data_IF_586431909566
#
_entry.id   IF_586431909566
#
_cell.length_a   1.000
_cell.length_b   1.000
_cell.length_c   1.000
_cell.angle_alpha   90.00
_cell.angle_beta   90.00
_cell.angle_gamma   90.00
#
_symmetry.space_group_name_H-M   'P 1'
#
loop_
_entity.id
_entity.type
_entity.pdbx_description
1 polymer ?
#
# COMPACT_ATOMS: atom_id res chain seq x y z
N UNK A 1 -15.32 27.34 1.59
CA UNK A 1 -15.93 25.70 1.09
C UNK A 1 -15.75 24.64 2.02
N UNK A 2 -16.23 24.41 2.21
CA UNK A 2 -16.07 23.05 3.25
C UNK A 2 -15.61 22.13 2.43
N UNK A 3 -14.19 21.41 2.23
CA UNK A 3 -14.25 19.77 1.61
C UNK A 3 -14.59 18.74 2.33
N UNK A 4 -16.24 18.78 1.65
CA UNK A 4 -16.62 17.21 1.44
C UNK A 4 -15.62 16.45 1.62
N UNK A 5 -14.95 15.61 2.71
CA UNK A 5 -13.99 14.45 2.34
C UNK A 5 -14.41 13.99 0.93
N UNK A 6 -13.62 13.57 0.23
CA UNK A 6 -14.13 12.48 -0.97
C UNK A 6 -13.13 11.88 -0.60
N UNK A 7 -14.60 10.76 -0.37
CA UNK A 7 -14.64 9.15 -0.36
C UNK A 7 -13.22 8.02 -1.01
N UNK A 8 -12.58 8.60 -2.30
CA UNK A 8 -11.71 8.42 -2.65
C UNK A 8 -10.47 8.17 -1.42
N UNK A 9 -9.79 9.85 -1.58
CA UNK A 9 -9.00 10.40 -1.18
C UNK A 9 -8.77 9.56 0.70
N UNK A 10 -10.51 9.55 1.01
CA UNK A 10 -10.25 8.81 2.67
C UNK A 10 -9.90 7.59 2.73
N UNK A 11 -10.29 6.48 1.81
CA UNK A 11 -9.83 5.37 1.57
C UNK A 11 -8.62 4.54 1.19
N UNK A 12 -7.90 5.49 0.03
CA UNK A 12 -6.63 5.44 -0.25
C UNK A 12 -5.59 5.66 1.10
N UNK A 13 -5.95 6.64 1.86
CA UNK A 13 -5.48 7.17 3.25
C UNK A 13 -5.31 5.86 3.97
N UNK A 14 -6.35 5.17 4.43
CA UNK A 14 -7.08 4.19 5.59
C UNK A 14 -6.25 2.80 4.87
N UNK A 15 -5.80 2.81 3.72
CA UNK A 15 -5.31 1.73 2.83
C UNK A 15 -3.90 1.42 3.99
N UNK A 16 -3.36 2.60 4.35
CA UNK A 16 -1.95 2.51 4.42
C UNK A 16 -1.72 2.42 6.08
N UNK A 17 -2.86 2.60 7.12
CA UNK A 17 -3.26 2.57 8.42
C UNK A 17 -2.17 1.50 8.87
N UNK A 18 -2.87 -0.23 8.84
CA UNK A 18 -2.72 -1.46 9.30
C UNK A 18 -3.06 -2.30 8.24
N UNK A 19 -2.66 -3.53 8.75
CA UNK A 19 -3.58 -4.67 8.04
C UNK A 19 -5.54 -4.35 7.70
N UNK A 20 -5.59 -3.98 9.59
CA UNK A 20 -7.44 -3.42 9.24
C UNK A 20 -7.42 -2.05 8.79
N UNK A 21 -6.40 -1.51 8.91
CA UNK A 21 -6.93 -0.53 7.63
C UNK A 21 -6.79 -0.79 6.31
N UNK A 22 -6.30 -1.43 5.95
CA UNK A 22 -6.39 -2.12 4.42
C UNK A 22 -7.27 -2.39 3.97
N UNK A 23 -7.64 -3.85 5.14
CA UNK A 23 -8.97 -4.51 5.02
C UNK A 23 -10.58 -3.75 4.46
N UNK A 24 -10.72 -3.07 5.60
CA UNK A 24 -11.42 -1.90 5.81
C UNK A 24 -10.99 -0.92 4.45
N UNK A 25 -10.38 -0.30 3.79
CA UNK A 25 -10.59 0.97 2.66
C UNK A 25 -10.80 -0.27 1.85
N UNK A 26 -10.32 -1.85 1.28
CA UNK A 26 -10.69 -2.78 0.29
C UNK A 26 -12.20 -2.62 0.24
N UNK A 27 -13.09 -3.19 1.53
CA UNK A 27 -14.23 -2.87 1.57
C UNK A 27 -15.39 -2.37 1.39
N UNK A 28 -14.75 -1.11 2.06
CA UNK A 28 -15.10 0.36 1.45
C UNK A 28 -15.23 0.90 0.17
N UNK A 29 -13.97 0.50 -0.82
CA UNK A 29 -13.71 0.80 -2.31
C UNK A 29 -14.37 0.00 -2.96
N UNK A 30 -14.91 -1.33 -2.41
CA UNK A 30 -15.61 -2.48 -3.24
C UNK A 30 -17.33 -2.03 -3.34
N UNK A 31 -17.81 -1.17 -2.32
CA UNK A 31 -19.21 -0.58 -2.31
C UNK A 31 -18.93 0.83 -3.05
N UNK A 32 -18.16 1.58 -3.16
CA UNK A 32 -17.92 2.51 -3.85
C UNK A 32 -16.46 2.54 -4.75
N UNK A 33 -16.49 2.70 -5.90
CA UNK A 33 -15.28 1.97 -6.76
C UNK A 33 -14.55 3.77 -6.94
N UNK A 34 -13.48 3.72 -6.11
CA UNK A 34 -12.54 4.96 -6.83
C UNK A 34 -11.37 4.84 -7.59
N UNK A 35 -10.81 5.27 -8.54
CA UNK A 35 -9.54 5.09 -9.45
C UNK A 35 -8.30 4.85 -8.00
N UNK A 36 -8.14 5.57 -7.49
CA UNK A 36 -7.20 6.64 -6.41
C UNK A 36 -7.44 5.53 -5.35
N UNK A 37 -8.10 5.47 -4.87
CA UNK A 37 -8.70 4.15 -4.01
C UNK A 37 -8.02 2.67 -4.19
N UNK A 38 -8.25 2.32 -5.55
CA UNK A 38 -8.05 1.40 -5.79
C UNK A 38 -6.85 1.00 -5.84
N UNK A 39 -6.16 1.79 -6.46
CA UNK A 39 -4.78 2.10 -7.14
C UNK A 39 -3.70 2.13 -5.56
N UNK A 40 -4.22 2.47 -4.64
CA UNK A 40 -3.44 2.53 -3.29
C UNK A 40 -3.71 1.34 -2.53
N UNK A 41 -4.84 0.59 -2.54
CA UNK A 41 -5.04 -0.58 -1.56
C UNK A 41 -4.12 -1.67 -2.89
N UNK A 42 -3.82 -1.47 -4.37
CA UNK A 42 -3.21 -2.41 -4.48
C UNK A 42 -1.74 -2.20 -4.26
N UNK A 43 -1.10 -1.22 -3.78
CA UNK A 43 0.24 -0.46 -4.05
C UNK A 43 0.44 -1.44 -2.19
N UNK A 44 -0.34 -0.63 -1.20
CA UNK A 44 -0.41 -0.98 -0.17
C UNK A 44 -0.17 -2.45 -0.15
N UNK A 45 -1.12 -3.28 -0.74
CA UNK A 45 -0.90 -4.81 -0.53
C UNK A 45 0.51 -5.27 -0.75
N UNK A 46 0.87 -4.94 -1.97
CA UNK A 46 2.10 -5.41 -2.15
C UNK A 46 3.64 -5.16 -1.40
N UNK A 47 3.30 -3.87 -0.72
CA UNK A 47 4.62 -3.70 0.23
C UNK A 47 4.18 -4.17 1.48
N UNK A 48 2.71 -4.45 1.81
CA UNK A 48 2.77 -6.01 2.69
C UNK A 48 3.53 -7.02 2.68
N UNK A 49 3.36 -7.54 1.44
CA UNK A 49 3.62 -9.08 0.76
C UNK A 49 5.13 -8.44 0.65
N UNK A 50 6.02 -8.00 0.06
CA UNK A 50 7.14 -7.33 0.31
C UNK A 50 7.78 -7.57 1.42
N UNK A 51 7.36 -6.75 2.66
CA UNK A 51 7.45 -6.49 4.02
C UNK A 51 7.54 -7.98 4.89
N UNK A 52 6.48 -9.23 4.36
CA UNK A 52 6.42 -10.26 5.12
C UNK A 52 7.26 -11.20 4.29
N UNK A 53 7.68 -11.17 2.70
CA UNK A 53 8.33 -12.07 2.16
C UNK A 53 10.16 -12.09 2.78
N UNK A 54 10.22 -10.94 3.00
CA UNK A 54 11.97 -10.43 3.79
C UNK A 54 11.40 -11.06 5.04
N UNK A 55 10.66 -10.52 6.07
CA UNK A 55 10.72 -11.46 7.52
C UNK A 55 10.53 -12.81 7.29
N UNK A 56 10.00 -13.51 6.68
CA UNK A 56 10.12 -15.12 6.05
C UNK A 56 11.71 -15.60 5.68
N UNK A 57 12.03 -14.57 4.60
CA UNK A 57 13.76 -15.10 4.79
C UNK A 57 14.87 -14.83 5.14
N UNK A 58 13.77 -13.95 6.60
CA UNK A 58 15.22 -13.50 7.65
C UNK A 58 14.80 -15.29 8.67
N UNK A 59 13.89 -15.30 8.93
CA UNK A 59 13.39 -16.34 9.92
C UNK A 59 13.81 -17.53 9.19
N UNK A 60 14.11 -18.11 8.23
CA UNK A 60 14.22 -19.30 7.60
C UNK A 60 15.77 -19.53 7.61
N UNK A 61 16.51 -18.27 6.79
CA UNK A 61 17.87 -18.14 7.00
C UNK A 61 19.37 -17.83 8.48
N UNK A 62 17.98 -16.68 9.35
CA UNK A 62 18.75 -16.23 10.26
C UNK A 62 19.67 -15.38 9.98
N UNK A 63 19.93 -15.18 9.05
CA UNK A 63 21.10 -13.73 8.11
C UNK A 63 19.46 -12.10 9.29
N UNK A 64 20.79 -11.70 10.18
CA UNK A 64 19.95 -10.49 10.53
C UNK A 64 20.47 -9.76 10.03
N UNK A 65 21.53 -9.58 8.92
CA UNK A 65 22.05 -8.31 8.06
C UNK A 65 20.98 -7.98 6.95
N UNK A 66 19.98 -8.84 6.77
CA UNK A 66 18.80 -8.30 5.92
C UNK A 66 17.73 -7.99 6.58
N UNK A 67 17.66 -7.49 7.35
CA UNK A 67 16.73 -6.72 8.21
C UNK A 67 16.65 -5.36 7.48
N UNK A 68 18.10 -4.81 7.31
CA UNK A 68 18.04 -3.92 6.33
C UNK A 68 16.71 -3.13 5.52
N UNK A 69 16.34 -4.34 4.37
CA UNK A 69 15.86 -4.61 3.61
C UNK A 69 14.35 -4.33 3.99
N UNK A 70 14.07 -4.00 5.31
CA UNK A 70 12.87 -3.34 6.20
C UNK A 70 12.71 -1.85 6.18
N UNK A 71 13.79 -1.28 6.36
CA UNK A 71 14.00 0.08 6.00
C UNK A 71 13.76 0.31 4.71
N UNK A 72 13.80 -0.50 3.42
CA UNK A 72 13.46 -0.08 2.27
C UNK A 72 11.64 -0.24 2.10
N UNK A 73 11.24 -1.11 2.75
CA UNK A 73 9.71 -1.53 2.56
C UNK A 73 8.91 -0.36 3.50
N UNK A 74 9.82 0.00 4.59
CA UNK A 74 8.86 1.64 5.35
C UNK A 74 9.17 2.69 4.29
N UNK A 75 10.58 2.75 3.45
CA UNK A 75 10.54 4.10 2.70
C UNK A 75 9.53 3.89 1.05
N UNK A 76 9.41 2.66 0.97
CA UNK A 76 8.15 2.56 -0.12
C UNK A 76 6.40 2.85 0.54
N UNK A 77 6.38 2.19 2.23
CA UNK A 77 5.14 2.80 2.82
C UNK A 77 5.59 4.28 2.98
N UNK A 78 5.58 5.07 3.24
CA UNK A 78 6.00 6.25 3.23
C UNK A 78 5.25 6.81 1.94
N UNK A 79 6.38 6.25 0.73
CA UNK A 79 5.93 7.23 -0.28
C UNK A 79 4.81 6.99 -0.78
N UNK A 80 4.18 5.61 -0.44
CA UNK A 80 2.54 4.92 -1.63
C UNK A 80 1.79 6.12 -0.50
N UNK A 81 2.16 6.45 1.54
CA UNK A 81 1.39 7.05 2.09
C UNK A 81 1.00 8.66 1.00
N UNK A 82 2.24 9.08 1.26
CA UNK A 82 2.28 10.48 0.59
C UNK A 82 2.03 10.94 -0.52
N UNK A 83 1.66 9.62 -1.82
CA UNK A 83 1.07 9.33 -2.82
C UNK A 83 -0.91 9.33 -2.28
N UNK A 84 -1.24 8.95 -1.54
CA UNK A 84 -2.49 9.16 -1.15
C UNK A 84 -2.63 9.95 -1.03
N UNK A 85 -2.36 11.07 0.24
CA UNK A 85 -2.54 12.76 0.64
C UNK A 85 -2.66 13.49 -0.38
N UNK A 86 -2.04 13.35 -0.98
CA UNK A 86 -1.55 14.06 -2.47
C UNK A 86 -2.59 13.87 -3.51
N UNK A 87 -3.59 12.56 -3.54
CA UNK A 87 -4.39 12.10 -4.43
C UNK A 87 -3.81 11.68 -5.70
N UNK A 88 -2.17 11.43 -5.34
CA UNK A 88 -1.48 10.97 -7.26
C UNK A 88 -1.52 9.27 -7.04
N UNK A 89 -1.53 8.50 -8.10
CA UNK A 89 -1.65 7.58 -8.59
C UNK A 89 -0.43 7.55 -9.11
N UNK A 90 0.73 7.59 -8.12
CA UNK A 90 2.40 6.94 -8.62
C UNK A 90 2.41 6.40 -8.16
N UNK A 91 3.15 5.10 -8.76
CA UNK A 91 3.71 3.97 -8.35
C UNK A 91 4.98 4.02 -7.54
N UNK A 92 5.19 3.06 -6.08
CA UNK A 92 6.16 3.56 -5.37
C UNK A 92 7.43 2.70 -6.57
N UNK A 93 8.51 3.21 -6.56
CA UNK A 93 10.12 2.68 -6.94
C UNK A 93 10.04 1.11 -7.01
N UNK A 94 10.40 0.64 -8.19
CA UNK A 94 11.17 -0.38 -8.10
C UNK A 94 10.11 -1.82 -9.13
N UNK A 95 9.17 -1.82 -7.84
CA UNK A 95 8.22 -2.56 -7.54
C UNK A 95 6.77 -2.33 -8.29
N UNK A 96 6.57 -0.61 -7.68
CA UNK A 96 5.33 -0.44 -7.50
C UNK A 96 4.24 -0.66 -8.94
N UNK A 97 4.67 -0.69 -9.97
CA UNK A 97 4.48 -0.98 -11.25
C UNK A 97 3.76 -2.23 -11.04
N UNK A 98 4.59 -3.11 -10.97
CA UNK A 98 4.42 -4.65 -10.67
C UNK A 98 3.39 -4.70 -9.87
N UNK A 99 3.19 -4.10 -8.75
CA UNK A 99 1.67 -4.52 -8.00
C UNK A 99 0.42 -3.85 -8.60
N UNK A 100 0.35 -2.93 -9.42
CA UNK A 100 -0.74 -2.39 -10.07
C UNK A 100 -1.33 -3.84 -11.15
N UNK A 101 -0.53 -4.62 -11.91
CA UNK A 101 -0.49 -6.06 -12.72
C UNK A 101 -1.01 -6.93 -11.88
N UNK A 102 -0.39 -7.06 -10.99
CA UNK A 102 -0.59 -8.56 -10.00
C UNK A 102 -2.35 -8.58 -9.52
N UNK A 103 -2.25 -7.64 -8.66
CA UNK A 103 -3.23 -7.13 -8.13
C UNK A 103 -4.53 -6.18 -8.68
N UNK A 104 -4.64 -6.61 -10.25
CA UNK A 104 -5.64 -5.62 -11.00
C UNK A 104 -6.64 -6.08 -10.53
N UNK A 105 -6.87 -7.32 -9.83
CA UNK A 105 -8.72 -7.41 -9.76
C UNK A 105 -9.38 -7.25 -8.59
N UNK A 106 -8.64 -6.41 -7.53
CA UNK A 106 -8.80 -5.28 -6.41
C UNK A 106 -9.38 -3.86 -7.39
#
# INVERSE_FOLDING_TARGET
MEKVSDPGKTNAIIAYITLIGWIIALVLNNNNKTSLASFHIRQMLGIMLVGLSISIIISITGIGLLSILQIGTLILWILGLIGAINEEEKPVPVVGEHFQKWFAGL
#
